data_IF_190805326575
#
_entry.id   IF_190805326575
#
_cell.length_a   1.000
_cell.length_b   1.000
_cell.length_c   1.000
_cell.angle_alpha   90.00
_cell.angle_beta   90.00
_cell.angle_gamma   90.00
#
_symmetry.space_group_name_H-M   'P 1'
#
loop_
_entity.id
_entity.type
_entity.pdbx_description
1 polymer ?
#
# COMPACT_ATOMS: atom_id res chain seq x y z
N UNK A 1 -10.53 8.11 -3.55
CA UNK A 1 -11.26 7.33 -2.55
C UNK A 1 -10.02 6.60 -1.78
N UNK A 2 -10.25 7.32 -0.80
CA UNK A 2 -9.10 6.96 0.30
C UNK A 2 -9.66 5.61 0.95
N UNK A 3 -8.47 4.45 1.43
CA UNK A 3 -8.78 2.99 1.92
C UNK A 3 -7.70 2.94 2.64
N UNK A 4 -7.84 2.26 3.68
CA UNK A 4 -7.01 1.30 4.54
C UNK A 4 -6.30 0.56 3.97
N UNK A 5 -4.59 0.85 4.15
CA UNK A 5 -3.87 -0.52 3.48
C UNK A 5 -4.20 -1.78 3.85
N UNK A 6 -4.55 -1.98 5.28
CA UNK A 6 -4.97 -3.06 5.73
C UNK A 6 -5.97 -4.14 4.91
N UNK A 7 -6.97 -2.76 4.36
CA UNK A 7 -8.24 -3.33 3.66
C UNK A 7 -7.75 -3.60 2.63
N UNK A 8 -7.21 -3.56 1.65
CA UNK A 8 -6.48 -3.60 0.45
C UNK A 8 -6.94 -5.04 -0.17
N UNK A 9 -7.28 -5.80 -1.17
CA UNK A 9 -7.67 -7.48 -1.34
C UNK A 9 -6.72 -7.17 -2.84
N UNK A 10 -7.07 -8.77 -3.25
CA UNK A 10 -6.58 -8.87 -4.73
C UNK A 10 -7.29 -8.42 -5.40
N UNK A 11 -8.39 -7.89 -5.27
CA UNK A 11 -9.60 -6.86 -6.32
C UNK A 11 -9.21 -6.00 -6.82
N UNK A 12 -8.10 -5.05 -5.76
CA UNK A 12 -7.03 -3.57 -5.85
C UNK A 12 -6.12 -3.86 -7.00
N UNK A 13 -5.71 -5.01 -7.18
CA UNK A 13 -4.28 -5.25 -7.73
C UNK A 13 -4.64 -4.80 -9.41
N UNK A 14 -3.57 -4.07 -10.15
CA UNK A 14 -3.70 -3.65 -11.32
C UNK A 14 -4.23 -1.76 -11.15
N UNK A 15 -4.83 -1.76 -10.25
CA UNK A 15 -5.61 -0.15 -9.72
C UNK A 15 -3.83 0.99 -9.77
N UNK A 16 -4.64 1.78 -9.76
CA UNK A 16 -3.77 3.30 -10.08
C UNK A 16 -3.85 3.39 -8.37
N UNK A 17 -2.71 4.18 -7.81
CA UNK A 17 -2.99 4.10 -6.62
C UNK A 17 -1.85 5.55 -6.40
N UNK A 18 -2.47 6.50 -5.22
CA UNK A 18 -1.32 7.32 -4.86
C UNK A 18 -1.11 7.17 -3.03
N UNK A 19 0.32 6.77 -3.39
CA UNK A 19 0.21 6.73 -1.32
C UNK A 19 1.42 8.32 -0.88
N UNK A 20 1.54 8.61 0.07
CA UNK A 20 2.14 9.16 0.67
C UNK A 20 2.80 9.06 2.40
N UNK A 21 3.71 8.52 2.08
CA UNK A 21 4.38 7.74 3.22
C UNK A 21 5.70 8.59 4.25
N UNK A 22 4.55 9.90 4.04
CA UNK A 22 5.19 11.14 5.16
C UNK A 22 6.00 12.00 4.58
N UNK A 23 6.84 11.58 4.26
CA UNK A 23 7.73 12.70 3.28
C UNK A 23 7.35 13.06 2.43
N UNK A 24 7.21 14.57 1.68
CA UNK A 24 7.25 15.19 0.80
C UNK A 24 7.08 14.30 -0.34
N UNK A 25 8.01 13.40 -0.44
CA UNK A 25 7.56 12.49 -1.72
C UNK A 25 6.32 11.83 -1.69
N UNK A 26 5.37 12.00 -2.86
CA UNK A 26 3.81 11.24 -3.34
C UNK A 26 4.50 10.27 -4.20
N UNK A 27 3.86 9.29 -4.10
CA UNK A 27 4.01 7.86 -5.27
C UNK A 27 2.72 7.60 -5.66
N UNK A 28 2.94 7.80 -7.00
CA UNK A 28 1.93 7.38 -7.81
C UNK A 28 2.09 6.38 -8.92
N UNK A 29 1.40 5.52 -8.67
CA UNK A 29 1.56 4.23 -9.70
C UNK A 29 0.55 3.38 -9.60
N UNK A 30 0.82 1.66 -10.79
CA UNK A 30 0.25 0.15 -10.39
C UNK A 30 0.10 -0.22 -9.44
N UNK A 31 -1.11 -0.68 -8.62
CA UNK A 31 -0.51 -1.27 -7.37
C UNK A 31 -0.10 -3.16 -7.53
N UNK A 32 0.78 -3.53 -7.62
CA UNK A 32 1.23 -5.13 -8.56
C UNK A 32 1.18 -6.21 -7.29
N UNK A 33 1.49 -5.43 -6.34
CA UNK A 33 1.65 -6.62 -4.83
C UNK A 33 0.73 -6.25 -3.63
N UNK A 34 0.15 -7.14 -2.98
CA UNK A 34 -0.06 -6.55 -1.20
C UNK A 34 0.76 -7.51 -0.58
N UNK A 35 0.64 -7.14 0.57
CA UNK A 35 1.09 -8.51 1.57
C UNK A 35 0.54 -8.18 3.25
N UNK A 36 -0.08 -8.72 3.75
CA UNK A 36 -0.50 -8.14 5.06
C UNK A 36 0.21 -9.35 5.53
N UNK A 37 0.57 -8.76 6.72
CA UNK A 37 1.54 -9.37 7.60
C UNK A 37 0.66 -9.06 8.78
N UNK A 38 0.36 -10.19 9.70
CA UNK A 38 -0.48 -9.82 11.45
C UNK A 38 0.59 -10.22 12.07
N UNK A 39 1.12 -9.78 13.59
CA UNK A 39 2.07 -9.93 14.36
C UNK A 39 1.70 -10.81 15.45
N UNK A 40 1.93 -11.65 16.04
CA UNK A 40 1.30 -12.59 16.86
C UNK A 40 0.97 -12.32 17.96
N UNK A 41 1.40 -11.46 18.86
CA UNK A 41 1.99 -11.21 20.02
C UNK A 41 0.53 -9.98 19.89
N UNK A 42 0.22 -9.46 19.11
CA UNK A 42 -0.82 -7.84 18.79
C UNK A 42 -1.39 -8.31 17.68
N UNK A 43 -2.53 -8.20 17.26
CA UNK A 43 -3.36 -8.51 16.32
C UNK A 43 -3.59 -6.68 15.98
N UNK A 44 -3.62 -6.29 16.36
CA UNK A 44 -4.32 -4.84 15.49
C UNK A 44 -3.00 -3.88 15.57
N UNK A 45 -1.65 -4.57 15.64
CA UNK A 45 -0.45 -4.21 14.41
C UNK A 45 -0.67 -5.20 13.12
N UNK A 46 -1.20 -5.00 12.43
CA UNK A 46 -1.34 -5.46 11.33
C UNK A 46 -0.24 -4.73 10.08
N UNK A 47 0.81 -5.46 9.94
CA UNK A 47 1.35 -4.25 8.80
C UNK A 47 1.20 -4.80 7.18
N UNK A 48 1.05 -3.61 6.08
CA UNK A 48 0.73 -3.97 4.92
C UNK A 48 1.90 -3.40 4.16
N UNK A 49 2.38 -4.44 3.43
CA UNK A 49 3.65 -3.83 2.37
C UNK A 49 3.01 -4.06 0.78
N UNK A 50 2.77 -2.96 0.38
CA UNK A 50 2.39 -2.71 -1.21
C UNK A 50 3.69 -2.94 -2.08
N UNK A 51 3.46 -3.51 -3.30
CA UNK A 51 4.44 -3.21 -4.36
C UNK A 51 4.20 -2.26 -5.18
N UNK A 52 4.65 -1.20 -5.74
CA UNK A 52 4.14 -0.39 -6.82
C UNK A 52 4.59 -0.13 -7.90
N UNK A 53 4.45 -0.20 -9.09
CA UNK A 53 5.17 0.25 -10.73
C UNK A 53 4.93 1.63 -10.72
N UNK A 54 5.97 2.40 -10.71
CA UNK A 54 6.04 3.39 -11.29
C UNK A 54 6.75 3.43 -12.65
N UNK A 55 6.79 4.97 -13.46
CA UNK A 55 6.76 5.12 -14.88
C UNK A 55 8.54 4.44 -15.03
N UNK A 56 9.09 3.88 -15.91
CA UNK A 56 10.04 3.55 -15.86
C UNK A 56 10.50 2.04 -15.85
N UNK A 57 9.56 1.36 -15.24
CA UNK A 57 9.78 -0.10 -15.04
C UNK A 57 10.22 -0.42 -13.95
N UNK A 58 9.85 0.77 -12.49
CA UNK A 58 10.42 0.98 -11.20
C UNK A 58 9.54 0.41 -10.60
N UNK A 59 10.24 -0.38 -9.42
CA UNK A 59 8.94 -0.86 -8.70
C UNK A 59 9.50 -0.51 -7.30
N UNK A 60 8.65 0.67 -6.37
CA UNK A 60 8.92 0.47 -4.89
C UNK A 60 8.09 0.02 -3.90
N UNK A 61 8.79 -0.67 -3.23
CA UNK A 61 8.32 -0.75 -2.10
C UNK A 61 7.27 -0.37 -0.57
N UNK A 62 6.42 -0.17 -0.23
CA UNK A 62 5.97 0.87 1.10
C UNK A 62 5.42 0.44 1.91
N UNK A 63 5.68 0.14 3.70
CA UNK A 63 5.09 -0.36 4.31
C UNK A 63 4.10 0.55 4.85
N UNK A 64 2.67 0.15 5.40
CA UNK A 64 1.99 0.93 6.35
C UNK A 64 1.50 -0.49 7.77
N UNK A 65 1.15 0.78 8.50
CA UNK A 65 1.06 0.09 9.80
C UNK A 65 -1.05 -0.26 9.19
N UNK A 66 -1.57 -0.17 10.80
CA UNK A 66 -2.88 -0.93 10.18
C UNK A 66 -3.75 0.93 10.20
N UNK A 67 -3.14 1.71 10.72
CA UNK A 67 -4.20 2.65 10.46
C UNK A 67 -3.64 3.53 8.97
N UNK A 68 -2.46 3.09 8.41
CA UNK A 68 -2.07 3.87 7.13
C UNK A 68 -3.67 3.67 6.01
N UNK A 69 -2.72 4.65 5.20
CA UNK A 69 -4.26 4.94 4.13
C UNK A 69 -3.70 4.97 2.50
N UNK A 70 -4.27 4.71 1.60
CA UNK A 70 -4.11 4.63 0.25
C UNK A 70 -5.03 5.64 -0.74
N UNK A 71 -4.66 6.02 -1.39
CA UNK A 71 -5.73 6.78 -2.39
C UNK A 71 -5.97 5.97 -3.48
N UNK A 72 -6.97 5.50 -3.04
CA UNK A 72 -7.52 4.60 -4.82
C UNK A 72 -7.69 5.64 -6.11
N UNK A 73 -7.32 5.95 -6.93
CA UNK A 73 -7.27 7.24 -8.52
C UNK A 73 -8.16 6.43 -9.43
#
# INVERSE_FOLDING_TARGET
MDIRAAELTADHLGRTVRVDPGDPTVIVGRLVSIRHRVRKADPSETETQLEIEVPGDQHIKVRFNAIGVVELL
#
